data_IF_230273024069
#
_entry.id   IF_230273024069
#
_cell.length_a   1.000
_cell.length_b   1.000
_cell.length_c   1.000
_cell.angle_alpha   90.00
_cell.angle_beta   90.00
_cell.angle_gamma   90.00
#
_symmetry.space_group_name_H-M   'P 1'
#
loop_
_entity.id
_entity.type
_entity.pdbx_description
1 polymer ?
#
# COMPACT_ATOMS: atom_id res chain seq x y z
N UNK A 1 -0.85 7.32 -17.13
CA UNK A 1 0.51 6.76 -16.74
C UNK A 1 0.92 6.76 -15.06
N UNK A 2 1.51 5.45 -14.43
CA UNK A 2 1.72 5.67 -13.23
C UNK A 2 2.91 6.07 -12.59
N UNK A 3 2.32 6.59 -11.54
CA UNK A 3 3.84 7.83 -11.13
C UNK A 3 5.07 7.12 -10.32
N UNK A 4 6.03 7.12 -10.59
CA UNK A 4 7.30 6.53 -9.79
C UNK A 4 7.40 6.86 -8.23
N UNK A 5 7.05 8.31 -8.21
CA UNK A 5 7.35 8.83 -7.19
C UNK A 5 6.33 9.16 -5.86
N UNK A 6 5.18 9.25 -6.41
CA UNK A 6 3.80 8.98 -5.88
C UNK A 6 2.68 7.67 -5.73
N UNK A 7 2.42 7.00 -4.45
CA UNK A 7 1.56 6.42 -4.17
C UNK A 7 0.61 6.11 -5.05
N UNK A 8 -0.02 5.17 -5.60
CA UNK A 8 -1.45 5.10 -5.86
C UNK A 8 -2.27 4.64 -4.87
N UNK A 9 -3.27 5.79 -4.47
CA UNK A 9 -4.84 5.43 -3.36
C UNK A 9 -5.37 4.72 -3.93
N UNK A 10 -6.32 4.22 -5.05
CA UNK A 10 -7.26 4.58 -6.17
C UNK A 10 -8.09 2.62 -5.58
N UNK A 11 -8.67 2.39 -5.09
CA UNK A 11 -9.07 1.06 -5.07
C UNK A 11 -9.69 0.37 -6.25
N UNK A 12 -10.00 1.19 -7.24
CA UNK A 12 -10.21 0.77 -8.84
C UNK A 12 -8.75 0.32 -9.67
N UNK A 13 -7.96 0.75 -8.93
CA UNK A 13 -7.05 -0.10 -9.59
C UNK A 13 -6.50 -1.58 -9.29
N UNK A 14 -7.09 -2.13 -7.96
CA UNK A 14 -7.39 -3.93 -8.13
C UNK A 14 -8.26 -4.21 -8.97
N UNK A 15 -8.02 -5.70 -8.91
CA UNK A 15 -8.71 -6.65 -9.52
C UNK A 15 -9.94 -6.61 -8.62
N UNK A 16 -11.01 -7.05 -9.23
CA UNK A 16 -12.33 -6.97 -8.39
C UNK A 16 -12.61 -7.58 -7.49
N UNK A 17 -11.97 -8.88 -6.94
CA UNK A 17 -12.11 -9.70 -5.90
C UNK A 17 -11.25 -9.13 -4.98
N UNK A 18 -10.06 -8.46 -4.84
CA UNK A 18 -9.26 -7.56 -4.28
C UNK A 18 -9.75 -6.04 -3.67
N UNK A 19 -11.09 -5.73 -4.19
CA UNK A 19 -11.76 -4.66 -4.26
C UNK A 19 -12.80 -4.95 -3.54
N UNK A 20 -13.43 -6.09 -3.45
CA UNK A 20 -14.69 -6.70 -2.50
C UNK A 20 -13.79 -7.07 -1.06
N UNK A 21 -12.41 -7.67 -1.34
CA UNK A 21 -11.95 -8.17 0.08
C UNK A 21 -11.45 -6.66 0.80
N UNK A 22 -11.30 -5.91 0.24
CA UNK A 22 -10.83 -4.30 0.32
C UNK A 22 -11.76 -3.60 1.41
N UNK A 23 -12.96 -3.84 1.07
CA UNK A 23 -14.53 -2.88 0.91
C UNK A 23 -14.83 -3.83 2.54
N UNK A 24 -14.72 -5.11 2.30
CA UNK A 24 -15.36 -5.63 3.42
C UNK A 24 -14.29 -5.74 4.76
N UNK A 25 -13.09 -5.81 4.24
CA UNK A 25 -12.09 -5.26 5.65
C UNK A 25 -12.41 -4.16 6.28
N UNK A 26 -12.89 -3.03 5.53
CA UNK A 26 -12.98 -1.64 6.07
C UNK A 26 -14.36 -1.52 7.10
N UNK A 27 -15.48 -2.81 6.33
CA UNK A 27 -16.55 -2.63 7.07
C UNK A 27 -16.45 -3.42 8.50
N UNK A 28 -15.57 -4.31 8.69
CA UNK A 28 -14.98 -5.51 9.61
C UNK A 28 -14.35 -4.24 10.71
N UNK A 29 -13.61 -3.50 10.05
CA UNK A 29 -12.43 -2.39 11.20
C UNK A 29 -13.70 -1.13 11.57
N UNK A 30 -14.27 -1.03 10.78
CA UNK A 30 -15.64 0.53 11.29
C UNK A 30 -16.08 -0.33 12.03
N UNK A 31 -16.97 -1.65 12.32
CA UNK A 31 -17.87 -2.16 13.38
C UNK A 31 -16.87 -2.28 14.74
N UNK A 32 -15.58 -2.48 14.50
CA UNK A 32 -14.42 -2.55 15.35
C UNK A 32 -13.72 -1.35 16.21
N UNK A 33 -14.23 -0.22 15.46
CA UNK A 33 -14.06 0.74 16.18
C UNK A 33 -13.18 1.79 15.40
N UNK A 34 -12.13 1.13 14.18
CA UNK A 34 -11.12 1.37 14.27
C UNK A 34 -12.07 2.00 12.46
N UNK A 35 -11.79 3.53 12.49
CA UNK A 35 -12.20 4.16 11.74
C UNK A 35 -11.41 5.32 10.86
N UNK A 36 -10.31 5.52 11.49
CA UNK A 36 -9.34 6.38 10.69
C UNK A 36 -8.66 4.99 9.84
N UNK A 37 -8.97 3.99 9.35
CA UNK A 37 -7.42 3.67 8.73
C UNK A 37 -7.89 4.19 6.62
N UNK A 38 -7.33 3.97 6.20
CA UNK A 38 -6.90 4.01 5.02
C UNK A 38 -5.78 3.81 4.11
N UNK A 39 -6.31 3.70 2.88
CA UNK A 39 -5.44 3.03 1.61
C UNK A 39 -4.19 3.74 1.45
N UNK A 40 -2.65 3.03 1.43
CA UNK A 40 -1.58 3.95 0.96
C UNK A 40 -1.26 3.33 0.05
N UNK A 41 -1.15 2.50 -0.34
CA UNK A 41 -0.92 1.85 -1.71
C UNK A 41 -1.26 0.75 -2.25
N UNK A 42 -2.35 1.34 -3.41
CA UNK A 42 -2.76 -0.16 -4.65
C UNK A 42 -1.66 -0.45 -5.22
N UNK A 43 -2.36 -0.05 -6.80
CA UNK A 43 -1.58 -1.17 -8.26
C UNK A 43 0.14 -0.13 -7.94
N UNK A 44 1.02 -0.54 -7.85
CA UNK A 44 2.46 -0.42 -8.46
C UNK A 44 3.17 -0.88 -9.54
N UNK A 45 3.61 -0.21 -10.39
CA UNK A 45 4.11 -0.72 -11.50
C UNK A 45 5.33 -0.91 -11.64
N UNK A 46 6.07 -1.85 -12.51
CA UNK A 46 7.21 -2.24 -12.33
C UNK A 46 8.40 -1.18 -12.25
N UNK A 47 8.00 0.05 -13.07
CA UNK A 47 8.71 1.07 -13.16
C UNK A 47 9.12 1.66 -11.66
N UNK A 48 7.85 1.73 -11.36
CA UNK A 48 7.97 2.41 -9.55
C UNK A 48 8.84 1.39 -8.57
N UNK A 49 8.22 0.17 -8.74
CA UNK A 49 9.10 -1.00 -8.40
C UNK A 49 10.89 -1.07 -8.52
N UNK A 50 11.02 -0.63 -9.33
CA UNK A 50 12.51 -0.26 -9.69
C UNK A 50 13.01 0.77 -9.15
N UNK A 51 12.18 1.88 -9.14
CA UNK A 51 12.35 3.45 -8.62
C UNK A 51 12.72 2.74 -7.02
N UNK A 52 11.64 2.26 -6.40
CA UNK A 52 11.95 2.31 -4.91
C UNK A 52 12.90 0.96 -4.58
N UNK A 53 13.38 -0.18 -5.61
CA UNK A 53 14.73 -1.09 -5.10
C UNK A 53 15.85 -0.23 -5.25
N UNK A 54 15.85 1.12 -5.99
CA UNK A 54 17.44 1.29 -6.18
C UNK A 54 17.44 2.34 -5.15
N UNK A 55 16.63 2.83 -4.12
CA UNK A 55 16.58 3.48 -2.93
C UNK A 55 17.67 3.10 -1.74
N UNK A 56 18.78 3.67 -1.10
CA UNK A 56 19.55 2.72 -0.54
C UNK A 56 20.61 1.90 -1.31
N UNK A 57 20.82 1.75 -2.61
CA UNK A 57 21.55 0.73 -3.71
C UNK A 57 22.58 1.72 -4.33
N UNK A 58 21.43 2.33 -5.58
CA UNK A 58 22.17 3.31 -6.49
C UNK A 58 22.02 4.83 -6.55
N UNK A 59 20.16 4.40 -5.82
CA UNK A 59 20.07 6.26 -5.42
C UNK A 59 20.26 6.25 -3.94
N UNK A 60 20.21 8.15 -3.25
CA UNK A 60 20.81 7.79 -1.80
C UNK A 60 19.14 7.46 -1.18
N UNK A 61 19.24 7.44 0.06
CA UNK A 61 17.68 6.78 1.01
C UNK A 61 18.09 5.97 1.87
N UNK A 62 16.75 5.48 2.41
CA UNK A 62 16.88 4.24 3.43
C UNK A 62 16.38 2.91 2.57
N UNK A 63 16.96 1.71 2.33
CA UNK A 63 16.21 0.79 1.66
C UNK A 63 14.90 0.55 2.01
N UNK A 64 14.25 0.34 0.92
CA UNK A 64 12.06 0.29 1.43
C UNK A 64 11.86 -0.84 1.00
N UNK A 65 12.07 -1.86 -0.17
CA UNK A 65 12.26 -2.48 -0.50
C UNK A 65 13.27 -4.05 -0.67
N UNK A 66 13.01 -5.04 -0.73
CA UNK A 66 13.95 -6.43 -0.90
C UNK A 66 13.66 -7.01 -2.54
N UNK A 67 12.80 -6.94 -3.03
CA UNK A 67 12.49 -7.45 -3.94
C UNK A 67 12.44 -6.58 -5.09
N UNK A 68 12.58 -7.15 -6.61
CA UNK A 68 12.11 -6.50 -7.60
C UNK A 68 10.46 -7.30 -8.71
N UNK A 69 10.22 -7.85 -7.80
CA UNK A 69 8.81 -8.19 -8.29
C UNK A 69 7.89 -8.53 -7.21
N UNK A 70 7.05 -7.56 -7.10
CA UNK A 70 6.51 -7.24 -6.46
C UNK A 70 5.02 -7.10 -6.81
N UNK A 71 4.10 -8.16 -5.48
CA UNK A 71 2.80 -8.62 -5.27
C UNK A 71 1.90 -7.29 -5.78
N UNK A 72 2.11 -5.61 -5.73
CA UNK A 72 1.27 -5.04 -6.06
C UNK A 72 1.05 -5.10 -7.43
N UNK A 73 2.14 -5.35 -8.27
CA UNK A 73 1.87 -5.97 -9.73
C UNK A 73 0.43 -6.63 -10.34
N UNK A 74 0.19 -6.88 -9.16
CA UNK A 74 -0.77 -8.17 -9.95
C UNK A 74 -2.32 -7.68 -9.48
N UNK A 75 -2.20 -6.21 -8.82
CA UNK A 75 -3.22 -5.56 -8.67
C UNK A 75 -4.44 -6.54 -7.43
N UNK A 76 -3.79 -7.40 -6.70
CA UNK A 76 -4.47 -8.46 -5.75
C UNK A 76 -3.68 -7.73 -4.01
N UNK A 77 -2.80 -6.82 -4.11
CA UNK A 77 -2.18 -6.55 -3.02
C UNK A 77 -2.56 -4.95 -3.06
N UNK A 78 -2.83 -4.33 -1.59
CA UNK A 78 -2.78 -3.32 -0.80
C UNK A 78 -1.98 -3.27 0.23
N UNK A 79 -1.47 -1.71 0.60
CA UNK A 79 -1.03 -1.07 2.13
C UNK A 79 -1.91 -0.79 2.73
N UNK A 80 -2.71 -0.80 3.84
CA UNK A 80 -3.10 0.18 4.76
C UNK A 80 -2.47 0.80 5.65
N UNK A 81 -2.74 1.98 6.47
CA UNK A 81 -2.78 2.28 7.65
C UNK A 81 -3.68 3.29 8.21
N UNK A 82 -3.46 3.22 9.67
CA UNK A 82 -4.83 4.08 10.46
C UNK A 82 -4.14 5.22 10.98
N UNK A 83 -4.87 6.23 11.05
CA UNK A 83 -4.71 7.67 11.19
C UNK A 83 -4.52 7.46 12.69
N UNK A 84 -4.04 9.12 13.28
CA UNK A 84 -4.48 9.45 14.62
C UNK A 84 -5.74 9.60 14.87
N UNK A 85 -6.14 9.25 16.17
CA UNK A 85 -5.89 8.97 17.73
C UNK A 85 -5.44 7.57 17.63
N UNK A 86 -5.77 6.32 16.43
CA UNK A 86 -5.57 5.49 16.66
C UNK A 86 -4.28 5.11 16.52
N UNK A 87 -3.08 4.79 17.28
CA UNK A 87 -1.66 4.36 17.45
C UNK A 87 -1.58 2.68 16.81
N UNK A 88 -1.46 3.23 15.45
CA UNK A 88 -1.25 1.44 15.10
C UNK A 88 0.15 0.59 15.24
N UNK A 89 1.01 0.82 16.34
CA UNK A 89 1.85 -0.03 17.15
C UNK A 89 1.75 0.11 18.29
N UNK A 90 2.02 -0.73 19.15
CA UNK A 90 2.61 -1.26 20.70
C UNK A 90 3.71 -0.75 20.16
N UNK A 91 4.23 1.13 20.54
CA UNK A 91 5.36 1.63 20.80
C UNK A 91 5.46 1.33 22.39
N UNK A 92 5.39 0.25 22.60
CA UNK A 92 6.43 0.44 24.21
C UNK A 92 7.93 0.40 24.14
#
# INVERSE_FOLDING_TARGET
>A
MTSVTTTCRDLAELLPAAQTACRLLFQECYKAGIKNIFITETYRSQARQHYLYAQGRTRPGKIVTWTLKSNHKSRLAWDIAVGPPQSLYDIT
#
